data_IF_881562214194
#
_entry.id   IF_881562214194
#
_cell.length_a   1.000
_cell.length_b   1.000
_cell.length_c   1.000
_cell.angle_alpha   90.00
_cell.angle_beta   90.00
_cell.angle_gamma   90.00
#
_symmetry.space_group_name_H-M   'P 1'
#
loop_
_entity.id
_entity.type
_entity.pdbx_description
1 polymer ?
#
# COMPACT_ATOMS: atom_id res chain seq x y z
N UNK A 1 -0.37 0.70 -14.45
CA UNK A 1 -1.89 -0.03 -14.41
C UNK A 1 -2.73 0.13 -15.76
N UNK A 2 -3.02 -0.62 -16.53
CA UNK A 2 -3.38 -1.03 -17.62
C UNK A 2 -5.12 -0.83 -18.13
N UNK A 3 -6.01 -0.90 -16.88
CA UNK A 3 -7.33 -0.72 -17.02
C UNK A 3 -7.49 0.93 -16.01
N UNK A 4 -8.07 2.21 -17.05
CA UNK A 4 -8.72 3.49 -16.34
C UNK A 4 -9.43 2.70 -15.10
N UNK A 5 -10.18 2.08 -15.12
CA UNK A 5 -11.57 2.00 -14.08
C UNK A 5 -10.82 1.03 -12.81
N UNK A 6 -9.64 1.09 -12.51
CA UNK A 6 -8.91 0.47 -11.85
C UNK A 6 -7.38 1.19 -11.01
N UNK A 7 -7.53 2.49 -11.88
CA UNK A 7 -6.36 3.20 -11.73
C UNK A 7 -6.34 4.03 -10.36
N UNK A 8 -7.54 4.25 -10.10
CA UNK A 8 -7.66 4.75 -8.61
C UNK A 8 -7.66 3.86 -6.81
N UNK A 9 -7.44 2.50 -7.56
CA UNK A 9 -7.27 1.26 -6.37
C UNK A 9 -5.98 1.50 -5.97
N UNK A 10 -6.04 1.75 -4.37
CA UNK A 10 -4.56 1.21 -4.00
C UNK A 10 -3.81 -0.32 -3.68
N UNK A 11 -2.75 -0.39 -3.80
CA UNK A 11 -2.32 -1.60 -3.64
C UNK A 11 -1.20 -1.78 -2.60
N UNK A 12 -1.68 -2.28 -1.71
CA UNK A 12 -0.55 -2.41 -0.49
C UNK A 12 -0.30 -4.02 -0.40
N UNK A 13 1.27 -4.38 -0.97
CA UNK A 13 1.98 -5.56 -1.41
C UNK A 13 2.33 -6.21 0.06
N UNK A 14 2.11 -7.84 0.53
CA UNK A 14 2.57 -8.30 1.43
C UNK A 14 3.12 -9.06 1.44
N UNK A 15 4.37 -9.53 1.72
CA UNK A 15 5.26 -10.80 1.32
C UNK A 15 6.31 -10.68 2.41
N UNK A 16 6.56 -12.48 2.71
CA UNK A 16 7.41 -13.14 3.48
C UNK A 16 8.67 -12.53 2.88
N UNK A 17 9.11 -12.34 1.50
CA UNK A 17 10.09 -11.88 1.08
C UNK A 17 10.46 -10.21 1.97
N UNK A 18 12.03 -9.87 2.27
CA UNK A 18 12.10 -9.04 2.86
C UNK A 18 13.52 -8.30 2.28
N UNK A 19 13.90 -8.56 1.05
CA UNK A 19 15.02 -8.41 0.47
C UNK A 19 14.54 -6.50 0.33
N UNK A 20 15.83 -5.86 -0.18
CA UNK A 20 15.34 -4.79 -0.92
C UNK A 20 14.66 -4.51 -2.71
N UNK A 21 15.85 -5.88 -3.33
CA UNK A 21 15.22 -5.87 -4.44
C UNK A 21 13.63 -6.60 -4.71
N UNK A 22 13.19 -7.04 -3.75
CA UNK A 22 11.69 -7.32 -3.77
C UNK A 22 10.39 -6.67 -3.92
N UNK A 23 11.31 -5.85 -2.55
CA UNK A 23 10.57 -4.69 -2.48
C UNK A 23 10.21 -3.45 -3.75
N UNK A 24 11.34 -3.06 -4.53
CA UNK A 24 11.61 -2.23 -4.98
C UNK A 24 11.23 -3.38 -6.35
N UNK A 25 11.06 -4.31 -7.20
CA UNK A 25 10.09 -5.20 -7.63
C UNK A 25 8.94 -4.70 -7.27
N UNK A 26 7.98 -4.98 -6.19
CA UNK A 26 7.03 -4.91 -6.01
C UNK A 26 6.29 -3.12 -6.36
N UNK A 27 7.13 -2.46 -5.76
CA UNK A 27 6.80 -1.10 -6.68
C UNK A 27 6.64 -0.99 -8.05
N UNK A 28 7.87 -1.05 -8.42
CA UNK A 28 8.31 -1.21 -9.80
C UNK A 28 6.94 -1.95 -10.96
N UNK A 29 6.25 -3.19 -10.35
CA UNK A 29 4.88 -3.65 -10.99
C UNK A 29 3.52 -2.82 -10.53
N UNK A 30 3.59 -1.41 -9.63
CA UNK A 30 2.54 -0.46 -9.63
C UNK A 30 2.16 -0.83 -8.14
N UNK A 31 2.70 -1.48 -7.15
CA UNK A 31 2.00 -0.93 -5.83
C UNK A 31 2.63 0.15 -5.61
N UNK A 32 1.57 0.54 -4.21
CA UNK A 32 1.84 1.69 -3.90
C UNK A 32 2.42 1.63 -3.05
N UNK A 33 2.23 0.60 -2.40
CA UNK A 33 3.57 0.24 -0.81
C UNK A 33 3.80 -1.28 -0.64
N UNK A 34 4.51 -1.28 -0.08
CA UNK A 34 5.11 -2.52 0.05
C UNK A 34 5.44 -2.98 1.81
N UNK A 35 4.74 -4.21 2.74
CA UNK A 35 4.99 -4.54 3.82
C UNK A 35 4.98 -6.29 3.66
N UNK A 36 6.79 -6.37 4.64
CA UNK A 36 7.42 -7.69 4.89
C UNK A 36 6.53 -8.13 5.72
N UNK A 37 5.94 -9.42 5.58
CA UNK A 37 5.71 -10.34 6.69
C UNK A 37 6.80 -10.67 7.67
N UNK A 38 6.55 -11.25 9.02
CA UNK A 38 5.74 -10.81 9.95
C UNK A 38 5.55 -9.37 10.32
N UNK A 39 4.25 -8.66 10.18
CA UNK A 39 3.69 -7.71 10.59
C UNK A 39 2.97 -7.22 11.42
N UNK A 40 2.84 -6.39 11.90
CA UNK A 40 2.00 -6.05 13.35
C UNK A 40 0.51 -5.48 12.80
N UNK A 41 -0.56 -5.56 12.71
CA UNK A 41 -2.00 -5.35 12.55
C UNK A 41 -2.02 -3.69 12.50
N UNK A 42 -1.37 -3.09 13.76
CA UNK A 42 -1.55 -1.65 14.15
C UNK A 42 -0.57 -1.17 12.70
N UNK A 43 0.75 -1.87 12.28
CA UNK A 43 1.11 -1.28 11.10
C UNK A 43 0.70 -1.31 10.19
N UNK A 44 0.07 -2.30 9.40
CA UNK A 44 -0.91 -2.39 8.67
C UNK A 44 -2.09 -1.18 8.31
N UNK A 45 -2.69 -1.00 9.44
CA UNK A 45 -3.73 0.21 9.68
C UNK A 45 -2.74 1.23 9.50
N UNK A 46 -1.92 1.46 9.95
CA UNK A 46 -1.25 3.21 10.03
C UNK A 46 -1.08 2.83 8.18
N UNK A 47 -0.37 2.16 7.60
CA UNK A 47 0.13 2.35 5.95
C UNK A 47 -1.24 2.30 4.89
N UNK A 48 -2.33 1.63 5.42
CA UNK A 48 -3.45 2.30 4.69
C UNK A 48 -4.09 3.25 5.01
N UNK A 49 -3.80 3.94 6.34
CA UNK A 49 -4.18 5.15 6.45
C UNK A 49 -3.27 6.42 5.61
N UNK A 50 -2.36 6.21 5.72
CA UNK A 50 -1.42 6.80 4.97
C UNK A 50 -1.80 7.31 3.56
N UNK A 51 -1.77 5.78 2.88
CA UNK A 51 -2.18 5.52 1.79
C UNK A 51 -3.41 6.52 1.25
N UNK A 52 -4.49 6.37 1.58
CA UNK A 52 -5.44 7.07 1.80
C UNK A 52 -5.59 8.25 2.23
N UNK A 53 -4.91 8.80 3.26
CA UNK A 53 -5.10 10.17 3.28
C UNK A 53 -3.86 11.01 2.03
N UNK A 54 -2.74 10.25 1.55
CA UNK A 54 -1.75 10.91 0.44
C UNK A 54 -2.76 10.77 -0.75
N UNK A 55 -3.93 10.50 -0.95
CA UNK A 55 -4.79 10.26 -2.31
C UNK A 55 -5.44 11.78 -2.41
N UNK A 56 -5.46 12.74 -1.41
CA UNK A 56 -6.08 14.30 -1.55
C UNK A 56 -8.12 14.09 -0.50
N UNK A 57 -8.34 12.90 -0.99
CA UNK A 57 -9.88 12.82 -1.04
C UNK A 57 -10.27 11.25 -0.44
N UNK A 58 -9.32 11.88 1.21
CA UNK A 58 -10.07 11.03 2.89
C UNK A 58 -10.12 11.50 3.34
N UNK A 59 -11.25 12.83 4.00
CA UNK A 59 -11.33 13.00 4.79
C UNK A 59 -12.05 11.83 6.14
N UNK A 60 -11.42 11.38 6.97
CA UNK A 60 -11.90 10.38 8.04
C UNK A 60 -11.76 11.48 9.27
N UNK A 61 -13.49 11.13 9.44
CA UNK A 61 -14.25 11.55 10.73
C UNK A 61 -14.46 10.48 11.30
N UNK A 62 -13.28 10.70 12.16
CA UNK A 62 -13.25 10.12 13.64
C UNK A 62 -14.72 10.43 14.55
N UNK A 63 -15.55 9.78 14.57
CA UNK A 63 -16.63 9.41 15.23
C UNK A 63 -16.46 8.55 16.75
#
# INVERSE_FOLDING_TARGET
RQKSDTATILVLMLSAKARQEDKDMGMKMGADDYLSKPVDPTEIINKVQSMLMGTGKVSFKER
#
